data_IF_864072729086
#
_entry.id   IF_864072729086
#
_cell.length_a   1.000
_cell.length_b   1.000
_cell.length_c   1.000
_cell.angle_alpha   90.00
_cell.angle_beta   90.00
_cell.angle_gamma   90.00
#
_symmetry.space_group_name_H-M   'P 1'
#
loop_
_entity.id
_entity.type
_entity.pdbx_description
1 polymer ?
#
# COMPACT_ATOMS: atom_id res chain seq x y z
N UNK A 1 -9.06 11.22 -15.96
CA UNK A 1 -10.22 10.31 -16.84
C UNK A 1 -9.44 10.36 -18.18
N UNK A 2 -9.41 11.54 -19.39
CA UNK A 2 -9.10 11.29 -20.79
C UNK A 2 -7.84 10.62 -20.52
N UNK A 3 -6.56 10.70 -19.77
CA UNK A 3 -5.46 9.49 -19.87
C UNK A 3 -5.98 8.48 -20.14
N UNK A 4 -7.12 8.35 -18.40
CA UNK A 4 -6.85 6.93 -18.01
C UNK A 4 -7.68 6.07 -19.41
N UNK A 5 -8.59 6.69 -20.23
CA UNK A 5 -9.27 6.10 -21.30
C UNK A 5 -8.57 6.25 -22.51
N UNK A 6 -7.36 6.93 -22.97
CA UNK A 6 -6.49 6.79 -23.80
C UNK A 6 -5.46 5.78 -23.33
N UNK A 7 -4.58 5.44 -21.61
CA UNK A 7 -4.15 4.12 -21.46
C UNK A 7 -5.04 3.01 -21.82
N UNK A 8 -6.19 3.14 -21.61
CA UNK A 8 -6.98 1.24 -21.73
C UNK A 8 -7.32 1.18 -23.38
N UNK A 9 -7.51 2.20 -24.09
CA UNK A 9 -7.73 2.16 -25.94
C UNK A 9 -6.25 1.20 -26.39
N UNK A 10 -5.36 1.13 -25.34
CA UNK A 10 -4.17 0.25 -25.73
C UNK A 10 -4.50 -1.18 -25.42
N UNK A 11 -5.07 -1.56 -24.57
CA UNK A 11 -5.44 -3.20 -23.98
C UNK A 11 -5.74 -3.82 -25.14
N UNK A 12 -4.80 -4.82 -25.26
CA UNK A 12 -4.91 -5.98 -26.16
C UNK A 12 -4.16 -5.77 -27.21
N UNK A 13 -2.91 -4.56 -26.99
CA UNK A 13 -1.79 -4.17 -28.22
C UNK A 13 -0.06 -4.35 -27.68
N UNK A 14 -0.26 -4.67 -26.32
CA UNK A 14 1.19 -4.89 -25.45
C UNK A 14 2.21 -5.56 -26.35
N UNK A 15 1.25 -6.85 -26.63
CA UNK A 15 2.35 -8.35 -27.56
C UNK A 15 2.69 -7.50 -28.51
N UNK A 16 2.14 -6.80 -29.44
CA UNK A 16 2.60 -6.75 -30.67
C UNK A 16 3.58 -6.33 -31.34
N UNK A 17 4.48 -5.41 -30.25
CA UNK A 17 5.73 -5.24 -30.80
C UNK A 17 6.42 -4.20 -29.22
N UNK A 18 8.20 -4.33 -29.63
CA UNK A 18 8.47 -3.50 -28.23
C UNK A 18 8.07 -2.00 -28.25
N UNK A 19 7.65 -1.39 -28.92
CA UNK A 19 7.42 0.09 -29.06
C UNK A 19 6.04 -0.01 -28.56
N UNK A 20 5.05 -0.88 -28.91
CA UNK A 20 4.16 -1.24 -28.61
C UNK A 20 3.54 -1.46 -26.87
N UNK A 21 4.52 -1.65 -26.40
CA UNK A 21 4.77 -2.64 -25.03
C UNK A 21 5.24 -1.12 -24.28
N UNK A 22 6.48 -0.40 -24.82
CA UNK A 22 6.97 0.74 -23.85
C UNK A 22 5.99 1.96 -23.96
N UNK A 23 4.94 1.92 -25.36
CA UNK A 23 3.64 3.38 -24.90
C UNK A 23 2.41 2.74 -24.14
N UNK A 24 2.00 1.71 -24.07
CA UNK A 24 1.31 1.27 -22.94
C UNK A 24 2.20 1.46 -21.48
N UNK A 25 3.49 0.96 -21.30
CA UNK A 25 3.95 1.30 -19.64
C UNK A 25 4.01 2.52 -19.71
N UNK A 26 4.44 3.34 -20.51
CA UNK A 26 4.21 4.69 -20.42
C UNK A 26 3.66 5.47 -20.30
N UNK A 27 2.16 5.25 -20.88
CA UNK A 27 0.53 5.39 -20.60
C UNK A 27 0.28 5.32 -19.60
N UNK A 28 0.40 3.87 -18.71
CA UNK A 28 -0.38 3.66 -17.31
C UNK A 28 0.39 4.25 -16.42
N UNK A 29 1.90 4.60 -16.59
CA UNK A 29 2.41 4.85 -15.22
C UNK A 29 2.28 6.50 -15.35
N UNK A 30 1.99 7.52 -16.45
CA UNK A 30 1.58 8.68 -16.40
C UNK A 30 0.34 8.98 -16.01
N UNK A 31 -0.80 8.00 -16.12
CA UNK A 31 -2.08 8.33 -15.38
C UNK A 31 -1.67 7.52 -14.21
N UNK A 32 -0.87 6.60 -13.49
CA UNK A 32 -0.91 6.57 -11.98
C UNK A 32 0.10 7.78 -11.04
N UNK A 33 1.22 8.21 -11.68
CA UNK A 33 1.80 9.45 -11.44
C UNK A 33 0.75 10.67 -11.39
N UNK A 34 -0.19 11.05 -12.30
CA UNK A 34 -1.04 12.43 -11.57
C UNK A 34 -1.69 11.77 -10.72
N UNK A 35 -2.30 10.22 -10.88
CA UNK A 35 -3.49 10.27 -9.60
C UNK A 35 -2.85 10.13 -8.03
N UNK A 36 -1.46 9.84 -8.02
CA UNK A 36 -0.38 9.46 -6.72
C UNK A 36 -0.07 11.11 -6.08
N UNK A 37 -0.06 12.20 -6.73
CA UNK A 37 -0.27 13.75 -6.60
C UNK A 37 -1.55 13.90 -5.77
N UNK A 38 -2.72 13.64 -6.44
CA UNK A 38 -3.94 13.65 -6.08
C UNK A 38 -3.90 13.30 -4.73
N UNK A 39 -3.64 11.63 -4.81
CA UNK A 39 -4.14 11.01 -3.88
C UNK A 39 -3.20 11.40 -2.53
N UNK A 40 -1.70 11.73 -2.64
CA UNK A 40 -1.01 11.65 -1.48
C UNK A 40 -1.49 13.47 -0.96
N UNK A 41 -1.69 14.14 -1.53
CA UNK A 41 -2.54 15.46 -1.46
C UNK A 41 -3.43 15.19 -0.75
N UNK A 42 -4.63 14.35 -0.57
CA UNK A 42 -5.74 14.20 0.16
C UNK A 42 -5.44 13.37 1.19
N UNK A 43 -5.03 12.59 1.40
CA UNK A 43 -4.44 11.61 2.39
C UNK A 43 -3.65 12.66 3.63
N UNK A 44 -2.72 13.30 3.10
CA UNK A 44 -2.01 14.57 3.93
C UNK A 44 -2.79 15.57 4.40
N UNK A 45 -4.01 16.23 3.64
CA UNK A 45 -5.06 16.88 4.27
C UNK A 45 -5.89 16.36 5.09
N UNK A 46 -6.27 14.97 5.04
CA UNK A 46 -6.99 14.30 6.08
C UNK A 46 -6.08 13.71 7.32
N UNK A 47 -4.84 13.88 7.03
CA UNK A 47 -4.12 13.50 7.90
C UNK A 47 -3.87 14.53 8.74
N UNK A 48 -4.09 16.02 8.30
CA UNK A 48 -3.50 17.23 9.05
C UNK A 48 -4.63 17.52 9.91
N UNK A 49 -5.96 16.93 9.49
CA UNK A 49 -7.16 17.82 10.22
C UNK A 49 -8.55 16.42 9.75
N UNK A 50 -8.20 15.34 11.24
CA UNK A 50 -9.16 14.15 10.67
C UNK A 50 -10.29 14.26 11.11
N UNK A 51 -10.68 15.69 12.12
CA UNK A 51 -12.03 16.03 12.27
C UNK A 51 -12.76 16.30 10.81
N UNK A 52 -12.11 17.46 9.99
CA UNK A 52 -12.46 18.20 8.65
C UNK A 52 -13.29 17.01 7.90
N UNK A 53 -14.62 17.59 7.94
CA UNK A 53 -15.77 16.43 6.77
C UNK A 53 -15.57 16.54 5.41
N UNK A 54 -14.24 17.70 5.09
CA UNK A 54 -13.80 18.35 3.58
C UNK A 54 -13.44 17.56 3.28
N UNK A 55 -11.85 17.39 4.29
CA UNK A 55 -10.78 16.71 3.76
C UNK A 55 -11.68 14.94 3.99
N UNK A 56 -11.91 14.27 5.11
CA UNK A 56 -12.17 13.29 4.34
C UNK A 56 -13.14 12.54 3.39
N UNK A 57 -13.80 13.36 2.76
CA UNK A 57 -14.54 13.48 1.88
C UNK A 57 -13.88 13.70 0.37
N UNK A 58 -12.26 14.30 0.34
CA UNK A 58 -11.97 14.63 -0.43
C UNK A 58 -10.87 13.47 -0.68
N UNK A 59 -10.63 12.74 0.54
CA UNK A 59 -9.44 11.32 0.63
C UNK A 59 -10.39 10.54 0.03
N UNK A 60 -11.74 10.46 0.75
CA UNK A 60 -12.40 8.94 0.31
C UNK A 60 -12.80 9.07 -1.29
N UNK A 61 -12.91 10.25 -2.05
CA UNK A 61 -12.80 10.48 -3.08
C UNK A 61 -11.94 10.22 -4.33
N UNK A 62 -10.88 10.67 -3.41
CA UNK A 62 -9.50 10.09 -4.46
C UNK A 62 -9.28 8.69 -4.31
N UNK A 63 -9.44 7.94 -2.79
CA UNK A 63 -9.52 6.47 -2.88
C UNK A 63 -10.52 5.56 -3.90
N UNK A 64 -11.52 6.24 -3.78
CA UNK A 64 -12.64 5.45 -4.74
C UNK A 64 -12.22 5.96 -5.97
N UNK A 65 -11.86 7.01 -7.21
CA UNK A 65 -11.12 7.05 -8.02
C UNK A 65 -9.75 6.00 -8.25
N UNK A 66 -8.70 5.52 -6.95
CA UNK A 66 -7.48 4.84 -7.12
C UNK A 66 -8.33 3.60 -7.53
N UNK A 67 -9.05 3.12 -6.98
CA UNK A 67 -9.87 1.96 -7.05
C UNK A 67 -10.39 1.50 -8.51
N UNK A 68 -11.07 2.85 -8.99
CA UNK A 68 -11.37 2.39 -10.48
C UNK A 68 -10.04 2.92 -11.70
N UNK A 69 -9.12 3.54 -11.08
CA UNK A 69 -8.13 3.33 -12.12
C UNK A 69 -7.26 2.04 -11.92
N UNK A 70 -7.19 1.57 -11.22
CA UNK A 70 -6.53 0.15 -10.83
C UNK A 70 -7.29 -1.00 -11.35
N UNK A 71 -8.77 -0.69 -11.40
CA UNK A 71 -9.71 -1.92 -11.99
C UNK A 71 -9.52 -1.70 -13.54
N UNK A 72 -9.30 -0.63 -14.09
CA UNK A 72 -9.33 0.07 -15.16
C UNK A 72 -8.07 -0.16 -16.20
N UNK A 73 -7.11 0.00 -15.23
CA UNK A 73 -5.63 -0.49 -15.90
C UNK A 73 -5.22 -1.94 -15.68
N UNK A 74 -5.99 -2.68 -14.88
CA UNK A 74 -5.15 -3.92 -14.33
C UNK A 74 -4.93 -4.88 -15.79
N UNK A 75 -5.08 -4.67 -16.52
CA UNK A 75 -4.64 -4.82 -17.97
C UNK A 75 -3.34 -4.97 -17.93
N UNK A 76 -2.49 -4.23 -17.45
CA UNK A 76 -1.14 -4.06 -18.21
C UNK A 76 -0.18 -5.43 -17.63
N UNK A 77 -0.40 -6.07 -16.38
CA UNK A 77 0.72 -7.33 -15.89
C UNK A 77 0.13 -8.26 -16.77
N UNK A 78 -1.16 -8.36 -16.44
CA UNK A 78 -1.50 -9.90 -17.56
C UNK A 78 -1.17 -9.95 -19.06
N UNK A 79 -1.13 -8.63 -19.92
CA UNK A 79 -0.42 -8.76 -20.69
C UNK A 79 1.22 -8.86 -21.33
N UNK A 80 1.64 -8.25 -20.23
CA UNK A 80 3.25 -8.20 -20.14
C UNK A 80 3.55 -9.83 -20.02
N UNK A 81 2.71 -10.34 -19.13
CA UNK A 81 3.07 -12.15 -19.18
C UNK A 81 2.37 -13.06 -19.95
N UNK A 82 1.39 -12.64 -20.56
CA UNK A 82 1.18 -13.33 -21.93
C UNK A 82 2.10 -13.19 -23.09
N UNK A 83 3.24 -12.52 -22.71
CA UNK A 83 4.29 -12.03 -23.92
C UNK A 83 4.81 -13.63 -24.03
N UNK A 84 5.46 -14.31 -25.01
CA UNK A 84 6.74 -15.18 -24.68
C UNK A 84 8.15 -14.64 -24.54
N UNK A 85 8.55 -15.60 -23.09
CA UNK A 85 9.71 -15.17 -22.59
C UNK A 85 10.57 -14.76 -23.36
N UNK A 86 11.09 -15.13 -24.39
CA UNK A 86 11.88 -15.40 -25.03
C UNK A 86 12.01 -13.66 -25.87
N UNK A 87 11.06 -13.68 -26.48
CA UNK A 87 10.26 -12.49 -27.31
C UNK A 87 10.75 -11.20 -26.15
N UNK A 88 9.96 -11.50 -25.09
CA UNK A 88 10.03 -10.58 -24.00
C UNK A 88 11.57 -10.20 -23.50
N UNK A 89 11.98 -11.43 -23.29
CA UNK A 89 13.82 -11.22 -23.07
C UNK A 89 14.43 -10.11 -24.29
N UNK A 90 14.22 -10.71 -25.61
CA UNK A 90 14.84 -9.94 -26.72
C UNK A 90 14.53 -8.54 -26.71
N UNK A 91 13.20 -8.25 -26.42
CA UNK A 91 12.99 -6.77 -26.34
C UNK A 91 13.20 -5.81 -24.93
N UNK A 92 13.25 -6.45 -23.96
CA UNK A 92 13.94 -5.78 -22.48
C UNK A 92 15.42 -5.24 -22.86
N UNK A 93 16.34 -5.98 -23.21
CA UNK A 93 17.17 -5.47 -23.75
C UNK A 93 17.57 -4.04 -25.24
N UNK A 94 16.21 -3.70 -25.41
CA UNK A 94 16.08 -2.57 -26.65
C UNK A 94 16.51 -1.60 -25.80
N UNK A 95 16.90 -0.49 -26.33
CA UNK A 95 17.26 1.15 -25.60
C UNK A 95 15.90 1.90 -25.37
N UNK A 96 14.51 1.80 -26.26
CA UNK A 96 13.19 1.89 -25.71
C UNK A 96 13.03 1.14 -24.66
N UNK A 97 13.06 -0.19 -23.92
CA UNK A 97 12.62 -0.76 -23.03
C UNK A 97 13.87 -1.03 -22.00
N UNK A 98 14.84 -0.52 -22.04
CA UNK A 98 15.75 -0.94 -21.09
C UNK A 98 15.80 -0.31 -19.42
N UNK A 99 15.29 1.26 -20.05
CA UNK A 99 14.58 1.70 -18.86
C UNK A 99 13.46 1.41 -17.92
N UNK A 100 12.54 0.21 -18.42
CA UNK A 100 11.87 0.02 -17.84
C UNK A 100 12.27 -2.00 -17.49
N UNK A 101 13.16 -1.95 -17.55
CA UNK A 101 14.04 -3.52 -17.26
C UNK A 101 13.74 -4.33 -16.22
N UNK A 102 14.09 -3.33 -15.37
CA UNK A 102 13.11 -4.02 -13.90
C UNK A 102 11.87 -4.10 -13.45
N UNK A 103 11.56 -3.11 -13.87
CA UNK A 103 9.89 -2.95 -13.89
C UNK A 103 8.84 -4.58 -14.22
N UNK A 104 9.78 -4.26 -15.71
CA UNK A 104 9.29 -5.53 -16.57
C UNK A 104 9.87 -7.30 -16.03
N UNK A 105 11.01 -6.98 -15.14
CA UNK A 105 11.26 -8.60 -14.09
C UNK A 105 10.68 -8.37 -13.05
N UNK A 106 10.04 -7.60 -12.33
CA UNK A 106 9.15 -7.52 -11.23
C UNK A 106 7.93 -7.89 -11.65
N UNK A 107 7.22 -7.56 -12.64
CA UNK A 107 6.31 -8.54 -13.15
C UNK A 107 6.50 -9.97 -13.54
N UNK A 108 7.81 -10.08 -13.70
CA UNK A 108 7.99 -11.65 -14.80
C UNK A 108 8.19 -12.35 -14.07
N UNK A 109 9.04 -12.44 -12.81
CA UNK A 109 9.31 -13.49 -11.46
C UNK A 109 8.15 -13.83 -10.74
N UNK A 110 6.81 -13.06 -11.01
CA UNK A 110 5.40 -13.47 -10.69
C UNK A 110 4.76 -14.51 -11.39
N UNK A 111 5.63 -14.88 -12.70
CA UNK A 111 5.10 -15.74 -13.81
C UNK A 111 4.49 -16.93 -13.86
N UNK A 112 5.06 -17.78 -12.50
CA UNK A 112 4.71 -19.24 -11.98
C UNK A 112 3.85 -18.90 -10.79
N UNK A 113 3.57 -17.87 -10.59
CA UNK A 113 2.58 -17.46 -9.34
C UNK A 113 1.32 -17.02 -9.21
N UNK A 114 1.43 -16.70 -10.65
CA UNK A 114 -0.34 -16.40 -11.27
C UNK A 114 -1.31 -17.74 -11.54
N UNK A 115 -2.42 -17.23 -10.66
CA UNK A 115 -3.28 -18.02 -10.98
C UNK A 115 -4.05 -18.13 -11.69
N UNK A 116 -4.81 -18.82 -11.99
CA UNK A 116 -6.07 -18.75 -13.12
C UNK A 116 -6.74 -17.72 -13.15
N UNK A 117 -7.75 -17.18 -13.82
CA UNK A 117 -8.56 -15.67 -14.04
C UNK A 117 -9.80 -16.15 -12.94
N UNK A 118 -10.31 -17.47 -12.57
CA UNK A 118 -10.80 -17.73 -11.80
C UNK A 118 -10.79 -17.80 -10.39
N UNK A 119 -9.47 -18.41 -9.96
CA UNK A 119 -9.01 -18.29 -8.74
C UNK A 119 -8.70 -16.90 -8.23
N UNK A 120 -8.03 -16.13 -9.50
CA UNK A 120 -7.95 -14.58 -9.00
C UNK A 120 -9.26 -14.28 -8.44
N UNK A 121 -10.10 -13.67 -9.50
CA UNK A 121 -11.24 -13.72 -9.06
C UNK A 121 -12.24 -13.94 -7.97
N UNK A 122 -11.50 -15.77 -7.44
CA UNK A 122 -12.21 -15.83 -5.92
C UNK A 122 -11.53 -15.45 -4.70
N UNK A 123 -10.37 -15.67 -4.82
CA UNK A 123 -9.61 -14.89 -4.10
C UNK A 123 -9.58 -13.39 -3.84
N UNK A 124 -9.98 -12.46 -5.21
CA UNK A 124 -10.17 -11.37 -4.73
C UNK A 124 -11.87 -11.07 -4.16
N UNK A 125 -12.56 -12.19 -4.65
CA UNK A 125 -13.67 -11.93 -4.06
C UNK A 125 -14.25 -12.12 -2.58
N UNK A 126 -13.00 -12.70 -1.85
CA UNK A 126 -12.74 -13.00 -0.14
C UNK A 126 -11.70 -11.88 0.32
N UNK A 127 -11.40 -10.96 -0.17
CA UNK A 127 -9.95 -10.05 -0.24
C UNK A 127 -10.65 -9.34 1.61
N UNK A 128 -11.75 -8.78 2.14
CA UNK A 128 -12.53 -8.06 2.85
C UNK A 128 -12.03 -9.51 3.78
N UNK A 129 -12.39 -10.38 3.44
CA UNK A 129 -12.26 -11.78 4.91
C UNK A 129 -10.88 -11.63 4.74
N UNK A 130 -10.22 -11.97 4.17
CA UNK A 130 -8.68 -12.08 4.42
C UNK A 130 -7.96 -10.41 4.60
N UNK A 131 -8.73 -9.24 4.65
CA UNK A 131 -8.18 -8.35 5.08
C UNK A 131 -8.39 -7.61 6.92
N UNK A 132 -9.69 -8.58 7.05
CA UNK A 132 -10.07 -8.51 8.47
C UNK A 132 -9.05 -8.63 9.45
N UNK A 133 -8.12 -9.08 9.82
CA UNK A 133 -6.95 -9.07 10.52
C UNK A 133 -6.38 -8.02 10.99
N UNK A 134 -5.98 -7.69 9.31
CA UNK A 134 -5.40 -6.30 9.39
C UNK A 134 -6.01 -4.78 9.53
N UNK A 135 -7.46 -4.85 9.21
CA UNK A 135 -8.18 -4.28 9.60
C UNK A 135 -8.60 -4.05 11.49
N UNK A 136 -8.83 -4.95 12.14
CA UNK A 136 -8.95 -5.19 13.16
C UNK A 136 -7.59 -4.78 14.10
N UNK A 137 -6.41 -5.61 13.77
CA UNK A 137 -5.23 -4.85 14.10
C UNK A 137 -5.21 -3.33 14.15
N UNK A 138 -5.36 -2.67 12.74
CA UNK A 138 -5.22 -1.10 13.20
C UNK A 138 -6.30 -0.57 13.75
N UNK A 139 -7.40 -1.02 14.00
CA UNK A 139 -8.49 -0.43 14.87
C UNK A 139 -7.97 -0.42 16.32
N UNK A 140 -7.69 -1.59 16.63
CA UNK A 140 -7.46 -1.89 18.43
C UNK A 140 -5.86 -0.99 18.19
N UNK A 141 -5.13 -1.84 17.71
CA UNK A 141 -3.84 -0.44 18.17
C UNK A 141 -3.82 0.72 17.92
N UNK A 142 -4.63 1.71 17.24
CA UNK A 142 -4.78 2.60 17.22
C UNK A 142 -5.73 3.66 17.62
N UNK A 143 -6.68 2.75 18.20
CA UNK A 143 -8.15 3.49 19.20
C UNK A 143 -8.13 3.35 20.39
N UNK A 144 -7.97 1.71 20.76
CA UNK A 144 -8.66 1.16 21.91
C UNK A 144 -7.62 0.64 22.53
N UNK A 145 -6.56 0.69 22.16
CA UNK A 145 -5.42 0.20 23.42
C UNK A 145 -4.93 1.33 23.53
N UNK A 146 -4.64 1.06 25.07
CA UNK A 146 -4.21 2.03 26.27
C UNK A 146 -2.83 2.13 26.54
N UNK A 147 -1.62 2.85 26.51
CA UNK A 147 -0.16 2.20 26.79
C UNK A 147 0.14 2.43 28.05
N UNK A 148 -0.69 3.26 28.76
CA UNK A 148 -0.90 3.48 30.44
C UNK A 148 0.27 4.95 30.56
N UNK A 149 0.53 5.66 31.42
CA UNK A 149 1.27 6.98 31.76
C UNK A 149 2.75 6.32 32.13
N UNK A 150 3.66 7.12 31.94
CA UNK A 150 5.06 7.22 32.15
C UNK A 150 5.65 8.66 32.74
N UNK A 151 6.64 8.64 33.56
CA UNK A 151 6.84 10.14 33.39
C UNK A 151 8.08 10.16 32.36
N UNK A 152 7.95 11.81 32.41
CA UNK A 152 8.75 12.22 31.14
C UNK A 152 10.42 12.81 31.80
N UNK A 153 10.98 13.35 30.61
CA UNK A 153 12.03 13.54 31.52
C UNK A 153 12.42 15.19 31.99
N UNK A 154 11.07 15.73 32.12
CA UNK A 154 10.68 17.14 33.11
C UNK A 154 9.87 16.30 34.39
N UNK A 155 10.13 15.25 34.36
CA UNK A 155 9.12 14.83 35.79
C UNK A 155 7.63 14.72 35.32
N UNK A 156 7.17 15.15 34.61
CA UNK A 156 5.64 14.86 34.43
C UNK A 156 5.06 13.56 33.89
N UNK A 157 3.91 13.39 34.89
CA UNK A 157 3.56 12.12 34.20
C UNK A 157 2.33 12.15 32.69
N UNK A 158 2.95 11.59 32.02
CA UNK A 158 2.41 11.91 30.76
C UNK A 158 1.77 10.50 29.87
N UNK A 159 0.72 9.94 29.34
CA UNK A 159 0.16 9.24 28.77
C UNK A 159 0.79 8.83 27.49
N UNK A 160 1.14 7.42 27.48
CA UNK A 160 2.22 6.94 26.59
C UNK A 160 1.51 6.57 25.44
N UNK A 161 1.91 7.11 23.98
CA UNK A 161 1.61 6.46 22.72
C UNK A 161 2.58 6.11 21.81
N UNK A 162 2.39 5.18 21.11
CA UNK A 162 3.45 5.35 20.03
C UNK A 162 4.47 5.68 19.42
N UNK A 163 4.06 7.11 19.48
CA UNK A 163 4.66 8.55 18.69
C UNK A 163 5.84 9.01 20.00
N UNK A 164 5.10 8.86 20.88
CA UNK A 164 6.00 9.33 22.53
C UNK A 164 6.95 7.93 23.34
N UNK A 165 6.43 7.06 22.70
CA UNK A 165 7.48 5.80 22.85
C UNK A 165 8.26 5.53 22.17
N UNK A 166 8.73 6.30 20.81
CA UNK A 166 9.48 6.36 19.93
C UNK A 166 10.38 7.46 19.99
N UNK A 167 9.88 8.36 20.81
CA UNK A 167 11.01 9.60 21.47
C UNK A 167 11.79 9.31 22.66
N UNK A 168 10.80 8.69 24.06
CA UNK A 168 11.58 7.78 24.83
C UNK A 168 12.20 6.90 25.00
N UNK A 169 12.14 5.78 24.06
CA UNK A 169 13.10 5.06 23.98
C UNK A 169 14.60 5.46 23.56
N UNK A 170 14.82 6.18 23.01
CA UNK A 170 16.19 7.57 22.28
C UNK A 170 16.28 8.31 23.97
N UNK A 171 16.02 7.90 24.92
CA UNK A 171 16.32 8.96 25.89
C UNK A 171 17.68 8.73 26.72
N UNK A 172 18.78 9.61 27.26
CA UNK A 172 19.93 9.25 27.39
C UNK A 172 19.39 8.18 29.09
N UNK A 173 18.25 8.63 29.95
CA UNK A 173 17.71 8.09 31.11
C UNK A 173 17.17 6.65 30.94
N UNK A 174 17.87 6.11 31.40
CA UNK A 174 17.58 4.16 31.69
C UNK A 174 16.72 3.85 31.90
N UNK A 175 16.20 4.43 33.32
CA UNK A 175 14.98 4.08 33.85
C UNK A 175 14.30 4.77 33.09
N UNK A 176 13.89 5.94 32.28
CA UNK A 176 12.65 6.16 31.56
C UNK A 176 12.23 5.65 30.59
N UNK A 177 13.68 4.81 29.64
CA UNK A 177 13.76 3.97 28.54
C UNK A 177 12.94 2.16 28.85
N UNK A 178 13.65 1.76 30.01
CA UNK A 178 13.09 0.96 31.01
C UNK A 178 11.45 1.29 30.96
N UNK A 179 10.89 2.22 31.80
CA UNK A 179 9.60 2.47 31.91
C UNK A 179 8.83 2.25 30.68
N UNK A 180 8.92 3.08 29.54
CA UNK A 180 8.28 3.13 28.37
C UNK A 180 8.54 1.73 27.97
N UNK A 181 8.96 1.55 27.67
CA UNK A 181 9.14 -0.07 27.42
C UNK A 181 8.69 -1.21 27.80
N UNK A 182 8.26 -1.25 28.91
CA UNK A 182 7.44 -2.29 30.29
C UNK A 182 5.99 -1.76 29.72
N UNK A 183 5.62 -0.32 29.84
CA UNK A 183 4.47 0.46 29.53
C UNK A 183 3.48 0.03 28.68
N UNK A 184 4.50 0.17 27.23
CA UNK A 184 4.11 -0.31 26.23
C UNK A 184 3.89 -1.84 25.80
N UNK A 185 4.87 -2.77 26.43
CA UNK A 185 4.58 -3.83 26.49
C UNK A 185 3.63 -4.77 27.18
N UNK A 186 3.14 -4.15 28.47
CA UNK A 186 2.19 -4.34 29.00
C UNK A 186 0.87 -4.07 28.52
N UNK A 187 0.78 -3.11 27.75
CA UNK A 187 -0.70 -2.87 27.19
C UNK A 187 -0.94 -3.96 26.04
N UNK A 188 0.53 -4.38 24.94
CA UNK A 188 -0.12 -5.56 24.09
C UNK A 188 -0.02 -6.70 25.08
N UNK A 189 0.50 -6.79 26.32
CA UNK A 189 -0.03 -8.14 26.80
C UNK A 189 -1.21 -8.22 27.28
N UNK A 190 -1.88 -7.52 28.25
CA UNK A 190 -3.13 -7.66 28.21
C UNK A 190 -4.08 -8.02 27.14
N UNK A 191 -3.85 -7.84 25.71
CA UNK A 191 -4.91 -8.39 24.58
C UNK A 191 -3.91 -9.62 23.76
N UNK A 192 -2.94 -9.96 24.49
CA UNK A 192 -2.21 -11.48 23.60
C UNK A 192 -2.96 -12.39 23.35
N UNK A 193 -4.23 -12.87 23.79
CA UNK A 193 -4.91 -13.57 23.19
C UNK A 193 -5.75 -13.19 22.65
N UNK A 194 -6.25 -11.83 22.28
CA UNK A 194 -7.47 -11.29 21.24
C UNK A 194 -5.98 -10.92 19.99
N UNK A 195 -4.85 -10.48 20.19
CA UNK A 195 -3.57 -10.49 18.97
C UNK A 195 -3.19 -11.91 18.35
N UNK A 196 -3.25 -13.03 19.39
CA UNK A 196 -3.24 -14.20 18.43
C UNK A 196 -4.14 -14.84 18.01
N UNK A 197 -5.58 -13.90 18.06
CA UNK A 197 -7.02 -15.00 17.58
C UNK A 197 -6.88 -14.19 15.79
N UNK A 198 -6.19 -12.53 15.97
CA UNK A 198 -6.27 -12.25 14.28
C UNK A 198 -5.10 -12.47 13.69
N UNK A 199 -4.47 -14.22 13.98
CA UNK A 199 -3.21 -14.57 13.25
C UNK A 199 -3.39 -15.72 12.67
N UNK A 200 -4.63 -16.67 13.28
CA UNK A 200 -4.86 -17.95 13.10
C UNK A 200 -6.32 -17.69 12.24
#
# INVERSE_FOLDING_TARGET
RAQAKAAVALKGTLGNSADALVTGIKAVLAVFRRFEKVYVYSSLKSDQDTGNATYQAMNAKAESLGAELASQLAFLDPEILAIPSDKLTAWRDTESLKPFGHFIDAITVNREHVLTTAAEALIASAGDALNASHATFNVLNNSDLQFGFVENEDGETVQLSNGLYGQLIRSTNRKLRKEAFEALLRAYESLKNTFAQTLS
#
